data_IF_388108661363
#
_entry.id   IF_388108661363
#
_cell.length_a   1.000
_cell.length_b   1.000
_cell.length_c   1.000
_cell.angle_alpha   90.00
_cell.angle_beta   90.00
_cell.angle_gamma   90.00
#
_symmetry.space_group_name_H-M   'P 1'
#
loop_
_entity.id
_entity.type
_entity.pdbx_description
1 polymer ?
#
# COMPACT_ATOMS: atom_id res chain seq x y z
N UNK A 1 14.87 4.86 19.44
CA UNK A 1 13.62 5.69 18.79
C UNK A 1 13.16 6.04 20.34
N UNK A 2 12.35 7.42 20.44
CA UNK A 2 12.06 7.51 21.66
C UNK A 2 10.61 6.80 21.36
N UNK A 3 9.99 6.67 22.96
CA UNK A 3 8.46 5.91 22.62
C UNK A 3 7.43 7.17 22.02
N UNK A 4 7.80 7.97 22.60
CA UNK A 4 6.85 9.57 22.00
C UNK A 4 7.03 9.73 20.42
N UNK A 5 8.45 9.29 19.83
CA UNK A 5 8.57 9.21 18.78
C UNK A 5 7.56 8.31 17.80
N UNK A 6 7.94 7.20 18.58
CA UNK A 6 7.21 5.58 18.21
C UNK A 6 5.34 6.11 17.56
N UNK A 7 5.37 6.38 18.71
CA UNK A 7 3.58 6.87 18.86
C UNK A 7 3.01 8.27 18.03
N UNK A 8 3.84 9.06 17.89
CA UNK A 8 3.67 10.43 17.06
C UNK A 8 3.61 9.42 15.28
N UNK A 9 4.53 8.78 14.95
CA UNK A 9 5.11 7.68 13.45
C UNK A 9 3.48 7.48 13.51
N UNK A 10 2.84 6.74 14.66
CA UNK A 10 1.68 5.77 14.58
C UNK A 10 0.62 6.68 14.05
N UNK A 11 0.13 7.59 14.51
CA UNK A 11 -0.80 8.69 14.47
C UNK A 11 -0.91 9.01 13.38
N UNK A 12 0.31 9.82 13.20
CA UNK A 12 0.52 10.37 11.59
C UNK A 12 0.58 9.34 10.43
N UNK A 13 0.47 8.02 10.33
CA UNK A 13 0.19 6.72 9.83
C UNK A 13 -1.54 6.51 9.62
N UNK A 14 -2.06 6.65 10.91
CA UNK A 14 -3.29 6.36 10.86
C UNK A 14 -4.04 7.45 9.97
N UNK A 15 -3.42 9.07 10.40
CA UNK A 15 -4.85 9.94 9.64
C UNK A 15 -4.43 10.23 8.09
N UNK A 16 -2.96 9.76 7.68
CA UNK A 16 -2.91 9.26 6.33
C UNK A 16 -3.43 8.52 5.93
N UNK A 17 -3.78 7.42 6.32
CA UNK A 17 -4.72 6.53 5.85
C UNK A 17 -6.15 6.29 5.62
N UNK A 18 -6.66 7.22 7.00
CA UNK A 18 -7.97 7.57 6.96
C UNK A 18 -8.48 8.62 5.97
N UNK A 19 -7.40 9.70 5.55
CA UNK A 19 -7.56 10.98 4.74
C UNK A 19 -7.24 10.08 3.09
N UNK A 20 -6.48 9.26 3.42
CA UNK A 20 -6.17 8.62 1.44
C UNK A 20 -7.73 7.55 1.15
N UNK A 21 -8.10 7.16 2.61
CA UNK A 21 -9.89 6.03 1.99
C UNK A 21 -10.41 7.38 1.80
N UNK A 22 -10.85 8.04 2.73
CA UNK A 22 -11.77 9.28 2.10
C UNK A 22 -11.91 9.93 1.09
N UNK A 23 -10.68 10.36 0.31
CA UNK A 23 -10.22 10.88 -0.72
C UNK A 23 -10.44 9.80 -1.78
N UNK A 24 -9.81 8.56 -1.75
CA UNK A 24 -10.49 7.74 -2.51
C UNK A 24 -12.58 7.38 -2.98
N UNK A 25 -12.45 7.26 -1.96
CA UNK A 25 -14.27 6.25 -1.87
C UNK A 25 -15.06 7.61 -2.02
N UNK A 26 -15.04 8.86 -1.10
CA UNK A 26 -15.89 9.95 -1.57
C UNK A 26 -15.55 10.99 -2.42
N UNK A 27 -14.21 10.82 -2.89
CA UNK A 27 -13.69 12.02 -4.14
C UNK A 27 -13.63 11.27 -5.28
N UNK A 28 -13.26 10.26 -5.55
CA UNK A 28 -13.57 9.43 -6.19
C UNK A 28 -12.23 9.55 -6.75
N UNK A 29 -10.88 10.00 -6.11
CA UNK A 29 -9.75 9.98 -6.58
C UNK A 29 -8.83 8.86 -7.22
N UNK A 30 -8.09 8.60 -8.14
CA UNK A 30 -7.79 7.27 -8.49
C UNK A 30 -6.71 7.05 -7.60
N UNK A 31 -6.27 5.57 -6.75
CA UNK A 31 -5.71 5.22 -5.40
C UNK A 31 -4.13 5.54 -6.56
N UNK A 32 -3.80 5.53 -7.53
CA UNK A 32 -2.49 5.99 -8.19
C UNK A 32 -1.82 7.32 -7.98
N UNK A 33 -3.15 8.40 -8.02
CA UNK A 33 -2.89 9.48 -7.71
C UNK A 33 -2.42 10.23 -5.99
N UNK A 34 -3.73 9.47 -5.16
CA UNK A 34 -3.39 9.30 -3.65
C UNK A 34 -1.72 8.92 -3.03
N UNK A 35 -1.56 7.65 -3.60
CA UNK A 35 -0.65 7.09 -2.93
C UNK A 35 0.82 7.68 -3.13
N UNK A 36 0.79 8.48 -4.83
CA UNK A 36 2.07 8.99 -4.80
C UNK A 36 1.78 10.54 -4.36
N UNK A 37 0.70 11.40 -4.14
CA UNK A 37 0.78 12.36 -3.07
C UNK A 37 0.94 12.19 -1.80
N UNK A 38 0.30 11.15 -1.29
CA UNK A 38 0.45 11.18 0.38
C UNK A 38 1.96 10.25 0.69
N UNK A 39 2.53 9.94 -0.33
CA UNK A 39 4.01 9.61 -0.48
C UNK A 39 3.94 7.68 0.09
N UNK A 40 3.03 7.00 -0.14
CA UNK A 40 2.97 6.00 0.17
C UNK A 40 4.22 5.19 -1.41
N UNK A 41 4.93 3.93 -0.80
CA UNK A 41 5.99 2.98 -1.83
C UNK A 41 4.92 3.17 -2.70
N UNK A 42 3.56 2.31 -2.83
CA UNK A 42 2.80 2.20 -4.53
C UNK A 42 1.63 2.51 -4.33
N UNK A 43 0.79 2.33 -4.58
CA UNK A 43 -0.77 2.48 -5.03
C UNK A 43 -1.20 0.71 -4.38
N UNK A 44 -0.70 -0.33 -4.98
CA UNK A 44 -0.39 -1.66 -4.07
C UNK A 44 -0.62 -1.67 -2.86
N UNK A 45 0.49 -0.81 -2.46
CA UNK A 45 0.83 -0.59 -0.74
C UNK A 45 -0.37 0.05 0.14
N UNK A 46 -0.97 1.06 -0.54
CA UNK A 46 -2.14 1.79 -0.38
C UNK A 46 -3.67 0.90 -0.31
N UNK A 47 -3.22 0.00 -1.42
CA UNK A 47 -4.81 -0.93 -1.53
C UNK A 47 -4.80 -1.84 -0.35
N UNK A 48 -3.08 -2.48 -0.42
CA UNK A 48 -3.65 -3.46 0.65
C UNK A 48 -3.77 -2.90 2.36
N UNK A 49 -3.17 -1.91 2.88
CA UNK A 49 -4.04 -0.81 3.49
C UNK A 49 -5.78 -1.23 3.95
N UNK A 50 -6.11 -0.41 2.46
CA UNK A 50 -7.12 -0.11 2.74
C UNK A 50 -8.24 -0.87 2.75
N UNK A 51 -8.07 -2.49 1.76
CA UNK A 51 -8.48 -4.04 2.61
C UNK A 51 -8.10 -4.79 3.99
N UNK A 52 -7.27 -4.06 4.42
CA UNK A 52 -6.77 -4.03 5.99
C UNK A 52 -8.04 -3.45 6.76
N UNK A 53 -7.80 -2.18 6.67
CA UNK A 53 -9.26 -1.40 7.24
C UNK A 53 -10.72 -2.31 7.34
N UNK A 54 -10.84 -2.35 6.02
CA UNK A 54 -12.36 -3.02 5.49
C UNK A 54 -12.29 -4.23 6.10
N UNK A 55 -11.77 -5.45 6.37
CA UNK A 55 -11.78 -6.90 6.78
C UNK A 55 -11.10 -6.38 8.34
N UNK A 56 -10.75 -4.94 9.10
CA UNK A 56 -10.36 -5.09 10.44
C UNK A 56 -12.24 -4.48 10.92
N UNK A 57 -13.19 -4.28 10.00
CA UNK A 57 -14.50 -4.54 10.52
C UNK A 57 -15.20 -5.63 10.41
N UNK A 58 -14.27 -6.80 9.99
CA UNK A 58 -15.34 -8.31 9.41
C UNK A 58 -13.89 -9.00 9.01
N UNK A 59 -13.51 -9.59 10.68
CA UNK A 59 -12.11 -10.44 10.53
C UNK A 59 -12.06 -11.39 9.82
N UNK A 60 -10.73 -11.65 9.33
CA UNK A 60 -10.09 -13.11 8.68
C UNK A 60 -10.25 -13.54 6.99
N UNK A 61 -9.91 -12.88 6.40
CA UNK A 61 -9.53 -13.06 4.97
C UNK A 61 -7.81 -12.78 4.63
N UNK A 62 -7.23 -13.76 4.98
CA UNK A 62 -6.02 -13.66 4.27
C UNK A 62 -5.86 -13.36 3.22
N UNK A 63 -5.68 -11.73 2.34
CA UNK A 63 -5.68 -10.81 1.98
C UNK A 63 -3.83 -11.64 1.24
N UNK A 64 -4.43 -12.15 -0.69
CA UNK A 64 -3.94 -12.27 -1.05
C UNK A 64 -2.34 -11.28 -1.48
N UNK A 65 -1.27 -11.15 -0.91
CA UNK A 65 -0.20 -9.96 -1.59
C UNK A 65 -0.49 -9.54 -3.28
N UNK A 66 -0.44 -8.31 -3.13
CA UNK A 66 -0.95 -7.56 -4.17
C UNK A 66 0.75 -8.13 -5.07
N UNK A 67 0.56 -8.64 -6.27
CA UNK A 67 1.70 -9.19 -6.82
C UNK A 67 2.45 -8.09 -7.24
N UNK A 68 3.82 -8.74 -6.94
CA UNK A 68 4.87 -8.26 -6.99
C UNK A 68 4.94 -8.29 -8.61
N UNK A 69 4.91 -7.95 -9.45
CA UNK A 69 5.03 -8.13 -10.84
C UNK A 69 6.61 -8.42 -10.70
N UNK A 70 7.15 -10.12 -10.59
CA UNK A 70 8.09 -10.50 -11.04
C UNK A 70 8.31 -9.92 -12.92
N UNK A 71 8.59 -9.36 -12.92
CA UNK A 71 9.26 -8.85 -14.28
C UNK A 71 10.56 -8.50 -14.41
N UNK A 72 10.96 -9.29 -13.29
CA UNK A 72 12.75 -9.03 -13.09
C UNK A 72 13.48 -10.31 -14.19
N UNK A 73 13.87 -10.10 -15.11
CA UNK A 73 15.45 -10.48 -16.13
C UNK A 73 15.68 -12.19 -16.37
N UNK A 74 15.92 -13.33 -17.23
CA UNK A 74 16.94 -12.70 -18.10
C UNK A 74 16.62 -13.48 -19.75
N UNK A 75 16.58 -12.79 -20.68
CA UNK A 75 17.08 -13.75 -21.55
C UNK A 75 18.19 -14.21 -21.63
N UNK A 76 17.82 -15.82 -21.48
CA UNK A 76 19.30 -16.75 -21.55
C UNK A 76 19.63 -16.59 -23.01
N UNK A 77 20.51 -16.00 -23.47
CA UNK A 77 21.17 -16.02 -24.96
C UNK A 77 22.06 -17.13 -24.49
N UNK A 78 21.82 -18.08 -25.33
CA UNK A 78 22.42 -19.79 -25.13
C UNK A 78 23.60 -19.81 -26.11
N UNK A 79 24.46 -19.18 -25.87
CA UNK A 79 25.86 -19.12 -26.92
C UNK A 79 26.62 -20.45 -25.95
N UNK A 80 26.78 -21.20 -27.12
CA UNK A 80 27.79 -22.57 -26.33
C UNK A 80 28.60 -22.82 -27.83
N UNK A 81 29.70 -22.73 -27.66
CA UNK A 81 31.02 -22.96 -28.52
C UNK A 81 30.59 -24.09 -29.64
#
# INVERSE_FOLDING_TARGET
MSHFTVKLRQVLHKTRDEWATFAIKEMEIPPDTIAKLYGYKSSCDLEQILKQDENDANSDICSTPCARSLTSNVSKTTIID
#
